data_IF_797817828194
#
_entry.id   IF_797817828194
#
_cell.length_a   1.000
_cell.length_b   1.000
_cell.length_c   1.000
_cell.angle_alpha   90.00
_cell.angle_beta   90.00
_cell.angle_gamma   90.00
#
_symmetry.space_group_name_H-M   'P 1'
#
loop_
_entity.id
_entity.type
_entity.pdbx_description
1 polymer ?
#
# COMPACT_ATOMS: atom_id res chain seq x y z
N UNK A 1 19.72 -0.81 6.00
CA UNK A 1 18.57 -2.14 6.11
C UNK A 1 17.40 -1.72 5.50
N UNK A 2 17.50 -2.48 4.40
CA UNK A 2 16.37 -2.06 3.78
C UNK A 2 15.15 -1.91 4.55
N UNK A 3 13.75 -0.62 3.89
CA UNK A 3 12.97 -0.72 4.90
C UNK A 3 12.07 -1.74 4.34
N UNK A 4 11.73 -2.45 3.45
CA UNK A 4 11.09 -4.03 3.24
C UNK A 4 11.22 -4.95 4.42
N UNK A 5 12.88 -4.76 4.80
CA UNK A 5 13.01 -6.36 5.60
C UNK A 5 12.80 -5.36 6.78
N UNK A 6 12.69 -4.28 7.18
CA UNK A 6 12.34 -3.88 8.52
C UNK A 6 10.99 -4.13 8.70
N UNK A 7 10.10 -3.80 8.05
CA UNK A 7 8.56 -4.12 7.72
C UNK A 7 8.42 -5.98 8.46
N UNK A 8 9.10 -6.66 7.41
CA UNK A 8 8.98 -7.68 7.98
C UNK A 8 9.35 -8.65 9.00
N UNK A 9 10.61 -7.82 9.36
CA UNK A 9 10.96 -8.10 10.79
C UNK A 9 9.77 -7.68 12.41
N UNK A 10 8.60 -6.46 11.69
CA UNK A 10 7.55 -5.90 12.36
C UNK A 10 6.61 -7.15 11.88
N UNK A 11 6.31 -7.96 11.22
CA UNK A 11 5.28 -8.97 11.00
C UNK A 11 5.21 -9.81 12.03
N UNK A 12 6.65 -10.15 12.31
CA UNK A 12 6.74 -11.55 13.05
C UNK A 12 6.21 -11.32 14.45
N UNK A 13 5.86 -10.01 14.91
CA UNK A 13 4.47 -10.44 15.97
C UNK A 13 3.29 -10.90 15.81
N UNK A 14 2.74 -10.96 14.55
CA UNK A 14 1.91 -11.80 14.14
C UNK A 14 0.33 -10.84 13.98
N UNK A 15 0.75 -9.48 14.11
CA UNK A 15 -0.50 -8.61 14.52
C UNK A 15 -1.09 -8.43 12.40
N UNK A 16 0.05 -8.30 11.80
CA UNK A 16 -0.18 -8.11 10.19
C UNK A 16 0.64 -9.13 9.11
N UNK A 17 0.42 -9.12 8.17
CA UNK A 17 1.75 -9.64 7.26
C UNK A 17 2.23 -8.76 6.12
N UNK A 18 3.12 -8.84 5.66
CA UNK A 18 3.40 -7.71 4.42
C UNK A 18 2.98 -9.19 3.10
N UNK A 19 2.65 -8.89 2.31
CA UNK A 19 2.51 -9.25 1.01
C UNK A 19 4.16 -9.74 0.15
N UNK A 20 4.86 -11.05 0.07
CA UNK A 20 5.44 -11.57 -0.89
C UNK A 20 6.34 -10.58 -1.96
N UNK A 21 7.15 -9.86 -2.00
CA UNK A 21 7.93 -9.20 -3.11
C UNK A 21 8.90 -9.32 -2.95
N UNK A 22 9.27 -9.62 -4.46
CA UNK A 22 10.44 -9.82 -5.29
C UNK A 22 11.03 -8.84 -6.05
N UNK A 23 12.23 -8.11 -6.14
CA UNK A 23 12.95 -7.35 -6.75
C UNK A 23 13.69 -8.12 -7.76
N UNK A 24 13.80 -6.92 -9.08
CA UNK A 24 14.32 -7.51 -9.95
C UNK A 24 14.67 -5.91 -10.42
N UNK A 25 15.67 -6.30 -11.49
CA UNK A 25 16.47 -5.25 -12.70
C UNK A 25 15.55 -4.91 -13.60
N UNK A 26 14.32 -5.52 -14.42
CA UNK A 26 13.56 -5.28 -14.87
C UNK A 26 13.06 -6.57 -15.01
N UNK A 27 11.72 -5.94 -16.03
CA UNK A 27 10.51 -7.39 -15.87
C UNK A 27 11.17 -8.24 -16.86
N UNK A 28 11.86 -8.27 -18.05
CA UNK A 28 12.35 -9.64 -18.56
C UNK A 28 13.08 -10.78 -18.02
N UNK A 29 14.01 -10.02 -16.76
CA UNK A 29 14.64 -10.51 -15.93
C UNK A 29 13.48 -11.66 -14.84
N UNK A 30 12.48 -10.67 -14.88
CA UNK A 30 11.60 -11.58 -13.84
C UNK A 30 11.06 -12.81 -14.69
N UNK A 31 10.48 -12.22 -16.02
CA UNK A 31 9.90 -13.08 -17.00
C UNK A 31 10.62 -14.32 -17.06
N UNK A 32 12.00 -14.08 -17.40
CA UNK A 32 13.20 -15.47 -17.71
C UNK A 32 13.37 -16.22 -15.80
N UNK A 33 13.37 -15.49 -14.90
CA UNK A 33 14.24 -16.08 -13.94
C UNK A 33 12.35 -17.41 -13.73
N UNK A 34 11.28 -16.78 -14.03
CA UNK A 34 10.20 -17.40 -13.59
C UNK A 34 10.30 -17.74 -11.99
N UNK A 35 9.58 -16.94 -11.00
CA UNK A 35 9.78 -17.15 -9.61
C UNK A 35 8.27 -18.16 -9.39
N UNK A 36 9.19 -19.34 -8.89
CA UNK A 36 7.66 -20.24 -8.08
C UNK A 36 7.37 -19.45 -6.49
N UNK A 37 8.13 -18.60 -6.04
CA UNK A 37 7.89 -18.23 -4.92
C UNK A 37 6.90 -17.42 -4.26
N UNK A 38 6.47 -16.48 -5.82
CA UNK A 38 4.85 -15.39 -5.65
C UNK A 38 4.02 -16.03 -6.07
N UNK A 39 2.92 -15.53 -5.65
CA UNK A 39 1.86 -16.05 -5.99
C UNK A 39 1.14 -15.16 -7.33
N UNK A 40 0.56 -15.49 -8.66
CA UNK A 40 -0.17 -14.44 -8.89
C UNK A 40 -1.88 -14.04 -8.18
N UNK A 41 -2.78 -13.09 -8.45
CA UNK A 41 -1.61 -11.85 -9.33
C UNK A 41 -1.16 -11.02 -8.28
N UNK A 42 0.02 -10.27 -9.19
CA UNK A 42 0.80 -9.22 -8.15
C UNK A 42 0.83 -8.14 -9.15
N UNK A 43 1.34 -7.31 -8.50
CA UNK A 43 1.48 -5.67 -8.73
C UNK A 43 2.91 -5.59 -8.73
N UNK A 44 3.21 -5.18 -10.27
CA UNK A 44 4.37 -4.92 -10.73
C UNK A 44 4.39 -3.18 -10.48
N UNK A 45 5.37 -3.11 -9.57
CA UNK A 45 5.35 -1.20 -9.09
C UNK A 45 7.11 -0.93 -9.60
N UNK A 46 7.50 0.30 -10.26
CA UNK A 46 9.12 0.64 -10.44
C UNK A 46 9.28 1.11 -9.00
N UNK A 47 11.17 0.80 -8.82
CA UNK A 47 11.72 0.97 -7.51
C UNK A 47 11.96 2.18 -7.52
N UNK A 48 12.31 3.19 -8.60
CA UNK A 48 12.70 4.21 -8.81
C UNK A 48 11.91 5.57 -8.42
N UNK A 49 12.21 6.09 -6.82
CA UNK A 49 10.73 6.65 -5.67
C UNK A 49 11.40 7.94 -6.44
N UNK A 50 12.15 8.30 -7.20
CA UNK A 50 11.89 9.79 -7.81
C UNK A 50 10.92 10.05 -8.36
N UNK A 51 10.24 11.92 -8.08
CA UNK A 51 8.87 12.61 -8.51
C UNK A 51 9.09 12.36 -9.48
N UNK A 52 9.00 11.72 -10.69
CA UNK A 52 8.56 11.59 -12.21
C UNK A 52 7.56 10.55 -12.22
N UNK A 53 6.51 11.59 -13.27
CA UNK A 53 5.49 10.67 -13.53
C UNK A 53 5.45 9.16 -13.80
N UNK A 54 6.91 8.60 -14.08
CA UNK A 54 7.31 7.26 -14.26
C UNK A 54 6.91 6.65 -12.89
N UNK A 55 7.11 6.73 -11.76
CA UNK A 55 7.58 6.07 -10.82
C UNK A 55 6.12 5.76 -10.27
N UNK A 56 5.05 6.41 -10.65
CA UNK A 56 3.35 6.28 -10.05
C UNK A 56 2.78 4.96 -10.90
N UNK A 57 3.39 4.90 -12.14
CA UNK A 57 3.18 3.88 -13.35
C UNK A 57 3.17 2.40 -12.20
N UNK A 58 1.97 1.64 -12.39
CA UNK A 58 1.96 0.31 -12.07
C UNK A 58 1.35 -0.69 -12.87
N UNK A 59 1.24 -1.51 -12.82
CA UNK A 59 0.92 -2.60 -13.73
C UNK A 59 0.50 -4.12 -12.93
N UNK A 60 -0.70 -4.29 -12.75
CA UNK A 60 -1.32 -5.16 -11.99
C UNK A 60 -1.62 -6.49 -12.86
N UNK A 61 -0.85 -7.51 -12.82
CA UNK A 61 -0.63 -8.61 -13.76
C UNK A 61 -1.15 -10.17 -12.92
N UNK A 62 -2.52 -10.65 -14.05
CA UNK A 62 -3.29 -11.43 -13.19
C UNK A 62 -2.85 -12.54 -13.20
N UNK A 63 -2.08 -13.03 -13.98
CA UNK A 63 -1.61 -14.84 -14.00
C UNK A 63 0.04 -14.34 -14.88
N UNK A 64 1.06 -15.30 -14.29
CA UNK A 64 2.15 -15.62 -14.91
C UNK A 64 2.25 -15.47 -16.76
N UNK A 65 1.00 -15.79 -17.40
CA UNK A 65 0.63 -16.08 -18.69
C UNK A 65 1.05 -14.79 -19.33
N UNK A 66 -0.25 -14.27 -18.60
CA UNK A 66 -0.55 -12.18 -18.99
C UNK A 66 0.94 -11.44 -18.60
N UNK A 67 1.98 -11.74 -17.79
CA UNK A 67 3.09 -11.66 -17.31
C UNK A 67 4.07 -11.45 -18.54
N UNK A 68 4.14 -12.42 -19.52
CA UNK A 68 4.82 -12.03 -20.98
C UNK A 68 4.40 -10.99 -21.85
N UNK A 69 3.22 -10.36 -21.81
CA UNK A 69 2.82 -9.35 -22.38
C UNK A 69 3.33 -7.58 -22.09
N UNK A 70 3.76 -8.12 -20.87
CA UNK A 70 4.66 -6.72 -20.14
C UNK A 70 5.77 -7.01 -20.43
N UNK A 71 5.94 -5.34 -21.19
CA UNK A 71 7.02 -4.94 -21.92
C UNK A 71 7.82 -3.73 -21.29
N UNK A 72 6.64 -2.94 -20.88
CA UNK A 72 7.13 -0.99 -20.46
C UNK A 72 7.71 -1.23 -19.45
N UNK A 73 8.38 -1.91 -18.51
CA UNK A 73 9.04 -2.27 -17.12
C UNK A 73 10.56 -2.79 -17.47
N UNK A 74 11.40 -1.96 -18.11
CA UNK A 74 12.40 -1.73 -18.34
C UNK A 74 13.87 -1.61 -17.48
N UNK A 75 13.19 -1.08 -16.35
CA UNK A 75 13.85 -0.47 -15.23
C UNK A 75 14.30 -1.16 -13.73
N UNK A 76 15.09 -1.30 -13.31
CA UNK A 76 14.70 -1.79 -11.59
C UNK A 76 12.94 -1.46 -11.14
N UNK A 77 12.33 -2.76 -10.37
CA UNK A 77 11.21 -3.02 -10.07
C UNK A 77 11.17 -4.11 -8.67
N UNK A 78 9.72 -3.96 -8.91
CA UNK A 78 9.49 -5.18 -7.54
C UNK A 78 7.97 -5.39 -8.29
N UNK A 79 7.98 -7.09 -8.17
CA UNK A 79 6.58 -7.42 -7.87
C UNK A 79 6.45 -7.84 -6.46
N UNK A 80 5.26 -7.26 -6.25
CA UNK A 80 4.36 -7.53 -5.28
C UNK A 80 3.24 -8.65 -5.34
N UNK A 81 3.02 -9.58 -4.48
CA UNK A 81 1.23 -10.42 -4.48
C UNK A 81 0.68 -9.31 -4.87
N UNK A 82 -0.64 -9.36 -5.46
CA UNK A 82 -1.73 -8.61 -4.77
C UNK A 82 -2.70 -9.64 -3.58
N UNK A 83 -3.04 -8.48 -2.72
CA UNK A 83 -3.88 -9.01 -1.73
C UNK A 83 -5.52 -8.86 -2.18
N UNK A 84 -6.18 -9.50 -2.39
CA UNK A 84 -7.96 -9.24 -2.74
C UNK A 84 -8.54 -8.86 -1.43
N UNK A 85 -8.92 -7.46 -1.20
CA UNK A 85 -9.43 -6.91 -0.63
C UNK A 85 -10.32 -6.08 -0.39
N UNK A 86 -11.46 -6.29 -1.67
CA UNK A 86 -12.58 -5.65 -2.09
C UNK A 86 -12.53 -4.04 -2.27
N UNK A 87 -11.18 -4.01 -2.49
CA UNK A 87 -11.20 -2.70 -3.28
C UNK A 87 -10.98 -1.49 -2.38
N UNK A 88 -10.81 -1.88 -0.71
CA UNK A 88 -11.06 -0.67 0.19
C UNK A 88 -9.21 -1.02 0.71
N UNK A 89 -9.01 0.63 0.31
CA UNK A 89 -7.29 0.38 0.96
C UNK A 89 -7.85 1.54 2.17
N UNK A 90 -7.48 0.68 4.00
CA UNK A 90 -7.69 1.70 4.59
C UNK A 90 -6.22 2.67 5.37
N UNK A 91 -6.18 3.86 5.07
CA UNK A 91 -4.81 4.75 5.06
C UNK A 91 -4.61 5.14 6.49
N UNK A 92 -3.53 5.27 7.43
CA UNK A 92 -3.43 5.07 8.81
C UNK A 92 -2.25 6.22 9.13
N UNK A 93 -2.65 7.58 9.41
CA UNK A 93 -1.63 8.08 9.45
C UNK A 93 -1.63 8.04 11.49
N UNK A 94 -0.40 8.37 11.68
CA UNK A 94 0.37 8.24 13.29
C UNK A 94 1.46 9.60 13.47
N UNK A 95 0.54 10.15 14.52
CA UNK A 95 1.39 11.49 15.49
C UNK A 95 1.35 10.85 16.76
N UNK A 96 3.03 10.56 17.03
CA UNK A 96 3.08 10.37 18.69
C UNK A 96 2.20 9.12 19.45
N UNK A 97 2.30 8.65 18.34
CA UNK A 97 0.99 7.42 18.65
C UNK A 97 -0.48 7.60 18.61
N UNK A 98 -0.78 8.32 18.54
CA UNK A 98 -2.45 8.92 18.23
C UNK A 98 -2.28 8.24 16.42
N UNK A 99 -3.67 7.60 16.39
CA UNK A 99 -4.04 7.53 14.97
C UNK A 99 -5.00 7.99 14.51
N UNK A 100 -4.83 8.48 13.10
CA UNK A 100 -6.11 9.12 12.53
C UNK A 100 -6.41 8.37 10.94
N UNK A 101 -7.39 7.56 10.84
CA UNK A 101 -7.76 6.43 10.04
C UNK A 101 -9.02 6.38 9.07
N UNK A 102 -8.66 6.26 7.59
CA UNK A 102 -9.37 7.07 6.50
C UNK A 102 -9.49 5.38 5.55
N UNK A 103 -10.93 5.82 4.70
CA UNK A 103 -10.67 4.36 3.85
C UNK A 103 -10.90 4.61 2.37
N UNK A 104 -10.42 4.46 1.42
CA UNK A 104 -10.16 5.01 0.16
C UNK A 104 -10.90 4.39 -0.59
N UNK A 105 -11.49 4.42 -2.16
CA UNK A 105 -11.31 3.43 -3.42
C UNK A 105 -10.21 2.88 -3.74
N UNK A 106 -9.98 1.78 -3.95
CA UNK A 106 -8.93 0.45 -4.15
C UNK A 106 -9.57 -0.56 -5.31
N UNK A 107 -8.16 -1.16 -5.83
CA UNK A 107 -8.36 -1.91 -7.23
C UNK A 107 -9.69 -3.18 -6.61
N UNK A 108 -10.67 -3.42 -7.27
CA UNK A 108 -11.83 -4.78 -7.16
C UNK A 108 -10.86 -5.80 -7.34
N UNK A 109 -11.20 -7.10 -6.59
CA UNK A 109 -10.93 -8.38 -6.43
C UNK A 109 -10.72 -8.32 -8.17
N UNK A 110 -9.79 -9.49 -8.68
CA UNK A 110 -10.03 -9.73 -10.04
C UNK A 110 -11.22 -10.87 -10.38
N UNK A 111 -11.31 -10.76 -10.95
CA UNK A 111 -12.15 -11.75 -11.94
C UNK A 111 -11.27 -13.12 -12.74
N UNK A 112 -11.79 -13.83 -12.92
CA UNK A 112 -11.50 -15.67 -13.17
C UNK A 112 -11.13 -15.13 -14.86
N UNK A 113 -12.18 -13.89 -15.30
CA UNK A 113 -11.69 -13.62 -16.79
C UNK A 113 -10.73 -12.55 -17.13
N UNK A 114 -10.32 -11.93 -15.78
CA UNK A 114 -9.10 -10.97 -16.27
C UNK A 114 -7.93 -11.61 -16.62
N UNK A 115 -7.33 -11.61 -17.76
CA UNK A 115 -6.57 -12.55 -18.77
C UNK A 115 -5.30 -11.26 -19.17
N UNK A 116 -5.34 -10.23 -19.15
CA UNK A 116 -4.93 -9.28 -19.69
C UNK A 116 -4.31 -8.32 -18.49
N UNK A 117 -3.04 -8.13 -18.44
CA UNK A 117 -2.14 -6.94 -17.53
C UNK A 117 -3.22 -5.32 -17.10
N UNK A 118 -3.36 -5.04 -16.18
CA UNK A 118 -4.31 -3.86 -16.10
C UNK A 118 -3.19 -2.61 -15.62
N UNK A 119 -2.46 -1.42 -16.61
CA UNK A 119 -1.95 -0.52 -16.04
C UNK A 119 -2.87 0.40 -15.87
N UNK A 120 -1.71 1.24 -14.84
CA UNK A 120 -2.73 2.15 -14.25
C UNK A 120 -1.80 3.53 -13.73
N UNK A 121 -1.97 4.86 -12.97
CA UNK A 121 -1.44 5.90 -12.19
C UNK A 121 -1.99 5.36 -10.55
N UNK A 122 -1.37 5.05 -9.98
CA UNK A 122 -1.65 5.22 -8.31
C UNK A 122 -1.94 6.15 -7.92
N UNK A 123 -1.40 7.53 -8.48
CA UNK A 123 -1.68 8.96 -8.26
C UNK A 123 -3.30 9.39 -8.58
N UNK A 124 -3.94 8.68 -9.37
CA UNK A 124 -4.95 9.06 -10.37
C UNK A 124 -6.15 8.28 -9.65
N UNK A 125 -5.84 7.58 -8.85
CA UNK A 125 -6.40 6.95 -7.30
C UNK A 125 -7.97 7.70 -6.22
N UNK A 126 -9.03 7.75 -6.64
CA UNK A 126 -9.75 8.82 -5.71
C UNK A 126 -9.32 8.23 -4.43
N UNK A 127 -9.93 9.61 -3.94
CA UNK A 127 -8.79 9.85 -2.15
C UNK A 127 -10.33 9.53 -1.13
N UNK A 128 -11.63 9.64 -1.62
CA UNK A 128 -13.07 9.09 -1.09
C UNK A 128 -13.47 9.03 -2.32
N UNK A 129 -15.04 8.36 -1.49
CA UNK A 129 -16.33 7.44 -2.32
C UNK A 129 -17.09 8.23 -2.82
N UNK A 130 -17.42 8.71 -4.03
CA UNK A 130 -18.10 9.39 -5.01
C UNK A 130 -17.92 10.95 -4.66
N UNK A 131 -18.36 11.97 -5.75
CA UNK A 131 -18.64 11.98 -7.33
C UNK A 131 -18.18 13.34 -7.63
N UNK A 132 -17.59 14.19 -8.71
CA UNK A 132 -18.56 14.56 -9.64
C UNK A 132 -18.27 13.86 -11.64
N UNK A 133 -17.21 13.20 -11.73
CA UNK A 133 -16.89 12.53 -12.91
C UNK A 133 -16.94 11.10 -12.99
N UNK A 134 -17.72 9.72 -12.62
CA UNK A 134 -17.26 8.99 -13.12
C UNK A 134 -16.30 8.61 -14.16
N UNK A 135 -15.36 8.65 -13.32
CA UNK A 135 -13.60 8.00 -14.06
C UNK A 135 -14.30 6.63 -14.59
N UNK A 136 -14.74 5.97 -15.80
CA UNK A 136 -15.26 4.40 -15.93
C UNK A 136 -13.27 3.66 -16.10
N UNK A 137 -13.22 3.51 -14.71
CA UNK A 137 -12.27 2.53 -13.94
C UNK A 137 -13.01 1.34 -13.91
N UNK A 138 -13.08 0.42 -15.18
CA UNK A 138 -13.69 -0.85 -15.00
C UNK A 138 -13.33 -2.15 -13.42
N UNK A 139 -11.89 -1.50 -13.17
CA UNK A 139 -11.00 -1.75 -12.27
C UNK A 139 -11.35 -1.16 -10.53
N UNK A 140 -11.73 -0.51 -10.67
CA UNK A 140 -11.95 0.09 -9.10
C UNK A 140 -13.12 -0.14 -8.49
N UNK A 141 -13.14 -0.40 -7.38
CA UNK A 141 -14.49 -0.01 -6.41
C UNK A 141 -15.02 1.66 -6.23
N UNK A 142 -16.07 1.57 -6.62
CA UNK A 142 -16.50 2.92 -6.45
C UNK A 142 -17.57 3.51 -5.21
N UNK A 143 -18.04 1.93 -4.98
CA UNK A 143 -19.12 1.72 -3.84
C UNK A 143 -18.45 1.28 -2.45
N UNK A 144 -18.66 1.52 -1.40
CA UNK A 144 -18.44 0.64 -0.17
C UNK A 144 -19.74 -0.41 -0.46
N UNK A 145 -19.54 -1.45 -0.17
CA UNK A 145 -20.68 -2.44 0.04
C UNK A 145 -21.02 -2.27 1.63
N UNK A 146 -20.28 -1.64 2.26
CA UNK A 146 -20.51 -1.75 4.06
C UNK A 146 -18.98 -0.81 4.17
N UNK A 147 -19.24 0.01 5.09
CA UNK A 147 -17.81 0.58 5.64
C UNK A 147 -17.27 -0.39 6.36
N UNK A 148 -15.99 -1.01 5.87
CA UNK A 148 -15.44 -2.14 6.86
C UNK A 148 -15.16 -1.73 8.03
N UNK A 149 -16.14 -2.87 9.14
CA UNK A 149 -15.44 -2.98 10.55
C UNK A 149 -14.27 -2.25 11.11
N UNK A 150 -13.39 -1.42 11.01
CA UNK A 150 -11.83 -1.12 11.50
C UNK A 150 -11.74 -1.50 12.82
N UNK A 151 -10.86 -2.86 12.77
CA UNK A 151 -10.14 -3.09 14.19
C UNK A 151 -8.90 -1.99 14.53
N UNK A 152 -9.38 -0.94 15.49
CA UNK A 152 -8.67 0.21 15.71
C UNK A 152 -7.57 -0.69 16.58
N UNK A 153 -8.20 -1.36 17.38
CA UNK A 153 -7.33 -2.00 18.66
C UNK A 153 -6.22 -2.72 17.59
N UNK A 154 -6.31 -3.70 16.86
CA UNK A 154 -5.43 -4.43 16.14
C UNK A 154 -3.93 -3.02 14.92
N UNK A 155 -4.97 -2.30 14.49
CA UNK A 155 -4.19 -1.14 14.04
C UNK A 155 -3.56 -0.25 15.03
N UNK A 156 -3.74 0.15 15.97
CA UNK A 156 -2.95 0.53 17.45
C UNK A 156 -1.45 -0.64 17.21
N UNK A 157 -1.96 -1.94 17.98
CA UNK A 157 -0.71 -2.96 17.66
C UNK A 157 -0.05 -2.48 16.76
N UNK A 158 -0.22 -2.80 15.29
CA UNK A 158 0.50 -2.57 14.29
C UNK A 158 1.40 -1.23 14.08
N UNK A 159 0.21 -0.27 14.80
CA UNK A 159 1.22 1.20 14.60
C UNK A 159 2.37 1.07 15.60
N UNK A 160 2.25 0.81 16.79
CA UNK A 160 3.18 0.47 17.76
C UNK A 160 4.16 -0.35 17.91
N UNK A 161 3.76 -1.51 16.69
CA UNK A 161 4.79 -2.60 15.73
C UNK A 161 6.10 -1.45 14.98
N UNK A 162 5.38 -1.00 14.61
CA UNK A 162 5.92 -0.21 13.47
C UNK A 162 7.04 1.08 13.95
N UNK A 163 6.33 1.95 15.11
CA UNK A 163 7.16 2.73 15.28
C UNK A 163 8.26 1.81 15.97
N UNK A 164 8.22 1.13 17.33
CA UNK A 164 9.44 0.31 18.09
C UNK A 164 10.42 0.15 16.75
N UNK A 165 9.78 -0.80 15.59
CA UNK A 165 10.94 -1.51 14.83
C UNK A 165 11.43 -0.24 13.74
N UNK A 166 10.58 0.89 13.93
CA UNK A 166 11.75 1.93 12.83
C UNK A 166 11.77 3.24 13.75
N UNK A 167 11.86 3.49 14.62
CA UNK A 167 11.50 4.66 15.39
C UNK A 167 11.19 5.42 14.55
N UNK A 168 9.62 5.82 14.41
CA UNK A 168 9.53 6.70 13.77
C UNK A 168 8.21 7.70 14.68
N UNK A 169 8.38 9.18 14.56
CA UNK A 169 7.09 9.87 15.27
C UNK A 169 5.65 10.38 14.60
N UNK A 170 6.14 10.47 13.19
CA UNK A 170 5.34 11.16 11.90
C UNK A 170 5.60 9.89 11.10
N UNK A 171 3.95 9.01 11.04
CA UNK A 171 4.60 8.23 10.07
C UNK A 171 2.85 8.01 9.55
N UNK A 172 2.79 7.24 7.93
CA UNK A 172 1.71 6.54 7.60
C UNK A 172 1.74 5.31 6.92
N UNK A 173 1.09 4.56 6.95
CA UNK A 173 0.94 3.27 6.61
C UNK A 173 -0.65 2.83 5.96
N UNK A 174 -0.32 1.85 4.76
CA UNK A 174 -1.60 1.58 3.91
C UNK A 174 -1.79 0.05 4.06
N UNK A 175 -3.28 -0.38 4.35
CA UNK A 175 -3.66 -1.40 5.27
C UNK A 175 -4.73 -2.29 4.46
N UNK A 176 -4.46 -3.00 3.58
CA UNK A 176 -5.45 -4.03 2.92
C UNK A 176 -5.81 -5.41 3.88
N UNK A 177 -7.44 -5.48 3.93
CA UNK A 177 -8.02 -6.38 4.76
C UNK A 177 -8.26 -6.98 3.72
N UNK A 178 -7.67 -8.71 3.69
CA UNK A 178 -7.75 -9.40 3.08
C UNK A 178 -9.12 -10.20 3.04
N UNK A 179 -9.54 -10.46 1.97
CA UNK A 179 -11.07 -10.71 1.82
C UNK A 179 -11.37 -12.01 2.12
N UNK A 180 -10.74 -13.04 1.63
CA UNK A 180 -11.00 -14.12 2.45
C UNK A 180 -10.79 -14.73 3.95
N UNK A 181 -9.95 -13.69 4.62
CA UNK A 181 -9.19 -14.02 5.54
C UNK A 181 -9.31 -13.42 6.99
N UNK A 182 -9.89 -12.12 5.97
CA UNK A 182 -9.76 -10.55 7.51
C UNK A 182 -8.04 -10.96 8.15
N UNK A 183 -7.25 -11.29 7.25
CA UNK A 183 -5.71 -10.75 7.94
C UNK A 183 -5.40 -9.66 7.44
N UNK A 184 -4.58 -8.57 7.86
CA UNK A 184 -4.40 -7.32 7.78
C UNK A 184 -3.17 -7.56 7.23
N UNK A 185 -2.69 -6.90 5.62
CA UNK A 185 -1.60 -6.70 5.15
C UNK A 185 -1.45 -5.36 4.83
N UNK A 186 0.00 -4.98 5.48
CA UNK A 186 0.65 -3.71 5.13
C UNK A 186 1.48 -3.53 4.04
N UNK A 187 1.14 -2.77 3.49
CA UNK A 187 1.13 -2.80 1.61
C UNK A 187 2.60 -0.97 1.18
N UNK A 188 2.41 -0.77 2.35
CA UNK A 188 3.35 0.73 2.32
C UNK A 188 3.61 1.37 3.60
N UNK A 189 4.86 1.93 3.96
CA UNK A 189 4.72 3.17 4.99
C UNK A 189 5.50 4.00 4.65
N UNK A 190 5.08 5.26 4.93
CA UNK A 190 5.69 6.75 4.70
C UNK A 190 5.96 7.17 6.01
N UNK A 191 7.19 8.08 5.71
CA UNK A 191 8.23 8.53 6.76
C UNK A 191 7.14 10.33 6.47
N UNK A 192 6.91 10.90 7.27
CA UNK A 192 6.55 11.79 7.31
C UNK A 192 5.37 12.29 6.15
N UNK A 193 4.51 11.52 6.14
CA UNK A 193 3.55 11.86 4.85
C UNK A 193 2.59 12.90 4.51
N UNK A 194 2.05 13.35 3.89
CA UNK A 194 1.39 15.16 4.07
C UNK A 194 0.28 15.14 5.36
N UNK A 195 0.02 14.44 5.93
CA UNK A 195 -1.22 14.50 6.89
C UNK A 195 -2.13 15.29 6.41
N UNK A 196 -2.86 15.75 4.72
CA UNK A 196 -3.49 16.49 4.56
C UNK A 196 -5.06 16.04 5.07
N UNK A 197 -4.83 14.79 5.57
CA UNK A 197 -6.81 14.62 5.81
C UNK A 197 -7.03 14.35 7.54
N UNK A 198 -5.73 14.85 8.37
CA UNK A 198 -5.79 14.97 9.79
C UNK A 198 -6.15 16.38 10.04
N UNK A 199 -7.50 16.56 10.62
CA UNK A 199 -7.78 17.98 11.02
C UNK A 199 -6.54 18.39 12.25
N UNK A 200 -6.64 19.43 11.85
CA UNK A 200 -5.45 20.65 12.87
C UNK A 200 -3.89 19.94 12.84
N UNK A 201 -3.54 19.22 11.53
CA UNK A 201 -2.44 18.84 11.81
C UNK A 201 -1.08 19.41 12.62
N UNK A 202 -1.17 20.86 12.07
CA UNK A 202 -0.17 22.23 12.64
C UNK A 202 -0.20 21.91 13.92
N UNK A 203 -1.07 21.91 14.52
CA UNK A 203 -1.20 22.54 16.18
C UNK A 203 -0.71 21.00 16.68
N UNK A 204 -1.08 20.06 16.22
CA UNK A 204 -0.30 18.64 16.49
C UNK A 204 1.33 18.30 16.41
N UNK A 205 1.39 18.58 15.32
CA UNK A 205 2.91 18.57 14.90
C UNK A 205 3.77 19.73 16.02
N UNK A 206 3.26 20.73 16.27
CA UNK A 206 3.42 22.13 17.01
C UNK A 206 3.63 21.68 18.60
N UNK A 207 2.57 21.20 19.21
CA UNK A 207 2.65 20.50 20.23
C UNK A 207 3.50 19.11 20.45
N UNK A 208 3.74 18.33 19.53
CA UNK A 208 4.38 17.20 19.34
C UNK A 208 6.11 17.44 19.66
N UNK A 209 6.19 18.64 19.00
CA UNK A 209 7.68 19.44 19.06
C UNK A 209 7.69 19.53 19.94
N UNK A 210 7.30 21.18 20.87
CA UNK A 210 7.22 21.00 21.86
C UNK A 210 7.42 20.22 23.55
N UNK A 211 6.50 19.00 23.09
CA UNK A 211 6.85 18.24 24.29
C UNK A 211 8.49 17.48 23.84
N UNK A 212 9.06 17.13 22.43
CA UNK A 212 10.06 16.53 22.50
C UNK A 212 11.26 17.22 22.55
N UNK A 213 11.24 18.60 22.17
CA UNK A 213 12.43 19.37 22.52
C UNK A 213 12.51 20.01 23.73
N UNK A 214 13.11 19.69 24.64
CA UNK A 214 13.65 20.47 25.77
C UNK A 214 13.31 21.55 25.83
N UNK A 215 12.91 22.35 26.66
CA UNK A 215 13.09 24.24 26.72
C UNK A 215 14.01 24.57 26.55
N UNK A 216 14.29 25.37 24.87
CA UNK A 216 15.25 26.19 24.79
C UNK A 216 15.74 27.40 25.82
#
# INVERSE_FOLDING_TARGET
MDLHHRLLAASSRGDFKVPTTLAYTSIRDAQRERPDAIRFPVICKRRSACSSVEAHQMCLIPSRQAMSAVSDFDSPLVLQEFIEHDGILIKVYVADGELYISTRPSFKNLSTQTTSPIYFDSQTLPKQFGLPNDVDMPWLCQHLPQEPTLDRARLQRIASCLQEQLGLTFYGFDVLLQYHTGVHYVVDVNYFPSFKNVPDFQDIFLQILKKRLPSL
#
